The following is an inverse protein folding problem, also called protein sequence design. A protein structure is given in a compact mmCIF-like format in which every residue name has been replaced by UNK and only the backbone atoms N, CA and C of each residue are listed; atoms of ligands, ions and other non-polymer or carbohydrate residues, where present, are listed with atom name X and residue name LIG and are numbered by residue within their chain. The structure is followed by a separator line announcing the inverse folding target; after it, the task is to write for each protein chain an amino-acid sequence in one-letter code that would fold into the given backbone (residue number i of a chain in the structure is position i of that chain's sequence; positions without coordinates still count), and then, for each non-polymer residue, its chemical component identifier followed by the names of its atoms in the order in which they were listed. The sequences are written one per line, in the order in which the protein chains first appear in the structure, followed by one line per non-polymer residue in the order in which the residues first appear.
data_IF_766018856535
#
_entry.id   IF_766018856535
#
_cell.length_a   1.000
_cell.length_b   1.000
_cell.length_c   1.000
_cell.angle_alpha   90.00
_cell.angle_beta   90.00
_cell.angle_gamma   90.00
#
_symmetry.space_group_name_H-M   'P 1'
#
loop_
_entity.id
_entity.type
_entity.pdbx_description
1 polymer ?
#
# COMPACT_ATOMS: atom_id res chain seq x y z
N UNK A 1 -10.13 -20.97 -11.08
CA UNK A 1 -11.02 -19.81 -11.49
C UNK A 1 -11.03 -19.21 -11.75
N UNK A 2 -11.72 -19.02 -13.45
CA UNK A 2 -11.61 -17.32 -14.22
C UNK A 2 -12.13 -16.45 -13.01
N UNK A 3 -11.03 -15.49 -13.25
CA UNK A 3 -11.72 -14.04 -12.70
C UNK A 3 -12.74 -13.19 -12.87
N UNK A 4 -13.41 -13.79 -14.40
CA UNK A 4 -14.25 -13.11 -15.35
C UNK A 4 -15.43 -13.37 -14.99
N UNK A 5 -15.50 -14.43 -14.04
CA UNK A 5 -16.82 -15.03 -12.90
C UNK A 5 -17.38 -13.78 -12.17
N UNK A 6 -15.97 -13.54 -10.85
CA UNK A 6 -16.03 -12.97 -9.87
C UNK A 6 -16.95 -11.49 -10.32
N UNK A 7 -16.22 -10.53 -11.21
CA UNK A 7 -16.67 -9.53 -11.83
C UNK A 7 -18.13 -9.67 -12.33
N UNK A 8 -18.47 -10.77 -12.77
CA UNK A 8 -19.92 -10.56 -13.48
C UNK A 8 -20.94 -10.50 -12.85
N UNK A 9 -20.74 -11.48 -11.26
CA UNK A 9 -21.49 -11.57 -10.36
C UNK A 9 -21.59 -9.58 -9.10
N UNK A 10 -20.53 -9.31 -8.81
CA UNK A 10 -20.48 -8.39 -8.84
C UNK A 10 -21.13 -7.00 -9.74
N UNK A 11 -20.70 -7.11 -10.58
CA UNK A 11 -21.58 -6.13 -11.48
C UNK A 11 -23.51 -6.24 -11.20
N UNK A 12 -23.50 -7.34 -11.87
CA UNK A 12 -25.01 -8.02 -11.97
C UNK A 12 -25.53 -7.71 -10.03
N UNK A 13 -24.75 -7.45 -9.15
CA UNK A 13 -25.61 -7.55 -7.91
C UNK A 13 -25.54 -6.15 -7.30
N UNK A 14 -24.90 -4.92 -8.40
CA UNK A 14 -24.63 -3.53 -7.93
C UNK A 14 -25.62 -2.71 -9.03
N UNK A 15 -25.63 -3.47 -9.96
CA UNK A 15 -27.08 -2.68 -10.75
C UNK A 15 -28.11 -3.52 -10.55
N UNK A 16 -28.42 -4.98 -9.54
CA UNK A 16 -29.94 -5.15 -8.93
C UNK A 16 -30.13 -4.65 -8.07
N UNK A 17 -29.11 -4.22 -7.14
CA UNK A 17 -29.03 -3.53 -6.03
C UNK A 17 -29.52 -2.26 -5.54
N UNK A 18 -28.72 -1.30 -6.31
CA UNK A 18 -28.24 -0.32 -6.37
C UNK A 18 -28.83 0.51 -7.98
N UNK A 19 -29.34 0.15 -9.28
CA UNK A 19 -29.80 0.06 -10.20
C UNK A 19 -28.95 1.03 -11.07
N UNK A 20 -27.39 1.11 -10.56
CA UNK A 20 -25.71 1.12 -10.87
C UNK A 20 -25.51 0.33 -12.44
N UNK A 21 -24.65 0.90 -13.25
CA UNK A 21 -24.05 0.07 -14.47
C UNK A 21 -22.55 0.17 -13.80
N UNK A 22 -21.92 -1.08 -13.63
CA UNK A 22 -20.30 -0.94 -13.30
C UNK A 22 -19.51 -1.31 -14.22
N UNK A 23 -17.92 -1.29 -14.74
CA UNK A 23 -17.46 -2.50 -15.52
C UNK A 23 -16.58 -3.01 -14.02
N UNK A 24 -15.83 -3.51 -14.84
CA UNK A 24 -14.57 -4.61 -13.93
C UNK A 24 -13.54 -2.85 -13.75
N UNK A 25 -13.42 -2.56 -14.27
CA UNK A 25 -12.37 -1.01 -13.74
C UNK A 25 -13.07 -0.96 -12.85
N UNK A 26 -14.19 -0.08 -12.74
CA UNK A 26 -14.37 0.19 -11.69
C UNK A 26 -14.62 -0.35 -10.20
N UNK A 27 -14.62 -1.79 -10.62
CA UNK A 27 -14.46 -2.67 -9.21
C UNK A 27 -12.92 -2.67 -9.31
N UNK A 28 -12.13 -3.02 -9.85
CA UNK A 28 -10.52 -3.04 -10.04
C UNK A 28 -9.77 -1.91 -9.42
N UNK A 29 -10.29 -0.40 -9.17
CA UNK A 29 -9.76 0.66 -9.44
C UNK A 29 -10.40 0.92 -7.69
N UNK A 30 -11.92 0.42 -7.25
CA UNK A 30 -11.82 0.30 -6.26
C UNK A 30 -11.69 -0.38 -4.97
N UNK A 31 -11.47 -1.90 -5.42
CA UNK A 31 -10.20 -2.83 -4.51
C UNK A 31 -9.11 -1.51 -4.33
N UNK A 32 -8.04 -1.39 -5.40
CA UNK A 32 -6.84 -0.61 -5.09
C UNK A 32 -7.05 0.33 -3.69
N UNK A 33 -8.54 0.79 -4.26
CA UNK A 33 -8.72 1.85 -3.34
C UNK A 33 -8.76 1.59 -1.65
N UNK A 34 -9.06 0.44 -1.27
CA UNK A 34 -9.71 -0.03 -0.28
C UNK A 34 -8.63 -0.56 0.61
N UNK A 35 -7.25 -1.43 -0.75
CA UNK A 35 -6.09 -1.30 -0.08
C UNK A 35 -5.28 -0.70 0.22
N UNK A 36 -5.25 0.54 -0.29
CA UNK A 36 -4.63 1.59 -0.09
C UNK A 36 -5.13 2.48 1.31
N UNK A 37 -6.73 2.23 1.58
CA UNK A 37 -7.03 2.57 2.77
C UNK A 37 -6.54 1.95 3.97
N UNK A 38 -6.32 0.52 4.02
CA UNK A 38 -6.39 -1.12 4.25
C UNK A 38 -4.78 -0.46 5.20
N UNK A 39 -4.20 -0.47 4.08
CA UNK A 39 -2.40 -0.68 4.50
C UNK A 39 -2.39 0.72 5.60
N UNK A 40 -2.82 1.86 5.07
CA UNK A 40 -2.66 3.52 5.89
C UNK A 40 -3.13 3.69 7.18
N UNK A 41 -4.42 3.22 6.93
CA UNK A 41 -5.28 3.35 8.51
C UNK A 41 -4.96 2.36 9.12
N UNK A 42 -4.83 1.07 8.74
CA UNK A 42 -4.37 -0.21 9.94
C UNK A 42 -2.89 0.39 10.65
N UNK A 43 -2.36 1.14 10.11
CA UNK A 43 -0.91 1.08 10.55
C UNK A 43 -0.96 2.74 11.31
N UNK A 44 -1.83 3.02 11.40
CA UNK A 44 -1.93 4.53 12.08
C UNK A 44 -2.69 3.90 13.42
N UNK A 45 -3.71 3.06 13.27
CA UNK A 45 -4.80 2.46 14.43
C UNK A 45 -3.57 1.09 15.27
N UNK A 46 -2.65 1.11 14.60
CA UNK A 46 -1.56 0.09 15.39
C UNK A 46 -0.55 1.03 16.17
N UNK A 47 -0.69 1.95 16.36
CA UNK A 47 0.27 3.25 17.42
C UNK A 47 -0.77 3.62 18.28
N UNK A 48 -0.46 3.99 19.63
CA UNK A 48 -0.89 4.65 20.61
C UNK A 48 -1.25 6.05 19.92
N UNK A 49 -2.47 6.35 20.52
CA UNK A 49 -3.35 7.77 20.59
C UNK A 49 -4.01 7.93 19.40
N UNK A 50 -4.49 6.92 18.86
CA UNK A 50 -5.31 6.88 17.56
C UNK A 50 -6.38 5.81 17.75
N UNK A 51 -7.69 5.95 17.07
CA UNK A 51 -9.05 5.04 17.34
C UNK A 51 -9.46 5.40 15.87
N UNK A 52 -10.78 4.83 15.66
CA UNK A 52 -11.80 5.05 14.62
C UNK A 52 -12.86 5.56 15.37
N UNK A 53 -13.31 7.06 14.73
CA UNK A 53 -14.44 7.25 14.82
C UNK A 53 -15.74 6.77 13.97
N UNK A 54 -16.22 5.82 14.66
CA UNK A 54 -17.52 4.77 13.77
C UNK A 54 -18.56 5.76 13.61
N UNK A 55 -18.42 6.71 14.16
CA UNK A 55 -20.26 7.69 14.23
C UNK A 55 -19.75 8.72 12.64
N UNK A 56 -18.39 8.83 12.70
CA UNK A 56 -17.98 10.17 11.23
C UNK A 56 -17.67 9.68 10.42
N UNK A 57 -16.97 7.89 10.30
CA UNK A 57 -16.31 7.45 9.13
C UNK A 57 -14.75 7.82 9.17
N UNK A 58 -14.20 8.08 10.40
CA UNK A 58 -12.40 8.93 10.73
C UNK A 58 -11.97 8.19 11.42
N UNK A 59 -10.85 8.89 11.18
CA UNK A 59 -9.60 8.58 12.01
C UNK A 59 -10.35 9.76 13.74
N UNK A 60 -10.28 8.91 14.89
CA UNK A 60 -9.94 9.34 16.39
C UNK A 60 -8.59 10.00 16.21
N UNK A 61 -8.04 10.74 16.66
CA UNK A 61 -7.11 11.36 17.71
C UNK A 61 -6.86 12.23 18.72
N UNK A 62 -5.93 11.94 19.40
CA UNK A 62 -6.23 12.25 21.10
C UNK A 62 -5.59 13.71 21.38
N UNK A 63 -4.74 14.30 20.15
CA UNK A 63 -3.75 15.51 20.26
C UNK A 63 -3.59 15.69 19.35
N UNK A 64 -3.57 17.18 18.31
CA UNK A 64 -3.10 17.43 17.50
C UNK A 64 -1.21 17.19 17.28
N UNK A 65 -0.48 17.36 18.54
CA UNK A 65 0.81 16.61 18.90
C UNK A 65 0.94 15.15 18.22
N UNK A 66 0.03 14.31 19.05
CA UNK A 66 0.38 13.23 18.34
C UNK A 66 -0.41 12.81 16.75
N UNK A 67 -0.74 13.19 16.19
CA UNK A 67 -0.82 13.67 14.88
C UNK A 67 0.40 14.40 14.13
N UNK A 68 0.83 15.40 14.98
CA UNK A 68 2.31 15.83 13.91
C UNK A 68 3.19 15.10 14.12
N UNK A 69 3.64 14.48 15.48
CA UNK A 69 4.80 13.46 15.58
C UNK A 69 4.76 12.16 14.47
N UNK A 70 3.46 11.67 14.48
CA UNK A 70 2.94 10.88 13.65
C UNK A 70 3.30 10.63 11.51
N UNK A 71 2.98 11.90 11.49
CA UNK A 71 2.88 12.33 10.07
C UNK A 71 4.49 12.86 9.73
N UNK A 72 5.09 13.86 10.61
CA UNK A 72 6.46 13.46 10.47
C UNK A 72 7.22 12.74 9.70
N UNK A 73 6.92 11.50 10.59
CA UNK A 73 7.25 10.24 9.86
C UNK A 73 6.84 9.63 8.62
N UNK A 74 5.69 9.73 8.58
CA UNK A 74 4.55 9.48 7.55
C UNK A 74 4.06 10.31 6.61
N UNK A 75 4.49 10.99 6.00
CA UNK A 75 3.83 12.39 5.21
C UNK A 75 2.75 11.42 4.23
N UNK A 76 3.07 10.69 3.88
CA UNK A 76 1.43 9.88 2.88
C UNK A 76 0.33 9.88 3.89
N UNK A 77 0.55 9.70 4.97
CA UNK A 77 -0.87 9.73 5.89
C UNK A 77 -1.48 10.98 5.98
N UNK A 78 -0.69 12.11 6.16
CA UNK A 78 -1.09 13.40 5.92
C UNK A 78 -2.75 13.65 5.83
N UNK A 79 -3.01 13.10 4.69
CA UNK A 79 -4.54 13.04 3.77
C UNK A 79 -5.57 13.03 4.75
N UNK A 80 -5.22 11.85 5.92
CA UNK A 80 -6.23 11.44 6.71
C UNK A 80 -6.66 11.64 7.95
N UNK A 81 -5.83 12.96 8.25
CA UNK A 81 -6.22 13.27 9.60
C UNK A 81 -8.02 13.89 9.83
N UNK A 82 -8.19 14.16 8.47
CA UNK A 82 -9.95 14.54 8.43
C UNK A 82 -10.40 13.67 7.09
N UNK A 83 -10.39 13.23 6.79
CA UNK A 83 -10.62 12.06 5.54
C UNK A 83 -11.48 10.73 6.50
N UNK A 84 -12.96 11.02 5.62
CA UNK A 84 -13.89 10.39 5.59
C UNK A 84 -13.29 9.25 5.07
N UNK A 85 -13.64 7.43 5.39
CA UNK A 85 -13.61 6.63 4.94
C UNK A 85 -14.43 5.41 5.22
N UNK A 86 -15.54 5.79 4.37
CA UNK A 86 -17.13 5.09 4.78
C UNK A 86 -16.71 3.47 4.45
N UNK A 87 -17.64 3.09 5.23
CA UNK A 87 -17.17 1.48 5.57
C UNK A 87 -15.95 0.23 5.60
N UNK A 88 -15.03 1.34 6.64
CA UNK A 88 -13.83 1.30 7.42
C UNK A 88 -14.15 -0.17 8.60
N UNK A 89 -15.44 -0.92 8.70
CA UNK A 89 -15.85 -2.21 9.36
C UNK A 89 -15.54 -2.77 8.12
N UNK A 90 -16.34 -3.17 6.75
CA UNK A 90 -15.72 -4.16 6.03
C UNK A 90 -14.88 -4.43 5.29
N UNK A 91 -13.97 -3.21 5.23
CA UNK A 91 -12.59 -3.29 4.38
C UNK A 91 -11.88 -3.86 5.75
N UNK A 92 -11.88 -3.65 6.59
CA UNK A 92 -10.91 -4.06 7.71
C UNK A 92 -11.64 -5.55 7.85
N UNK A 93 -12.56 -5.74 7.63
CA UNK A 93 -13.01 -7.42 7.76
C UNK A 93 -12.01 -7.93 7.10
N UNK A 94 -12.24 -7.38 5.09
CA UNK A 94 -12.20 -8.22 4.39
C UNK A 94 -10.39 -8.36 3.95
N UNK A 95 -9.56 -7.18 5.12
CA UNK A 95 -8.45 -7.18 4.54
C UNK A 95 -7.49 -7.26 5.86
N UNK A 96 -8.33 -7.76 6.57
CA UNK A 96 -7.59 -8.29 7.86
C UNK A 96 -7.20 -9.54 7.54
N UNK A 97 -5.71 -9.72 7.63
CA UNK A 97 -5.22 -10.99 7.26
C UNK A 97 -5.39 -11.69 8.49
N UNK A 98 -6.64 -12.74 8.27
CA UNK A 98 -6.02 -14.09 9.40
C UNK A 98 -4.90 -14.65 9.07
N UNK A 99 -3.68 -14.90 9.61
CA UNK A 99 -2.57 -15.26 8.95
C UNK A 99 -2.18 -16.87 8.43
N UNK A 100 -2.99 -16.96 7.65
CA UNK A 100 -2.94 -18.35 7.00
C UNK A 100 -1.50 -17.89 6.11
N UNK A 101 -0.48 -18.50 7.24
CA UNK A 101 0.73 -19.00 5.95
C UNK A 101 0.67 -19.29 4.79
N UNK A 102 1.26 -18.88 3.48
CA UNK A 102 0.94 -19.11 2.30
C UNK A 102 2.66 -18.74 1.83
N UNK A 103 3.33 -18.88 2.10
CA UNK A 103 4.48 -18.48 0.85
C UNK A 103 4.11 -18.82 -0.63
N UNK A 104 5.02 -17.43 -1.26
CA UNK A 104 5.40 -17.70 -2.78
C UNK A 104 4.76 -16.95 -3.37
N UNK A 105 4.86 -15.16 -3.40
CA UNK A 105 5.27 -14.81 -4.57
C UNK A 105 6.27 -14.00 -4.96
N UNK A 106 7.39 -14.37 -4.48
CA UNK A 106 8.90 -13.75 -5.08
C UNK A 106 8.89 -13.64 -6.79
N UNK A 107 7.67 -12.63 -7.35
CA UNK A 107 8.29 -12.28 -8.75
C UNK A 107 9.73 -12.17 -9.14
N UNK A 108 10.10 -13.46 -10.11
CA UNK A 108 11.58 -12.57 -10.48
C UNK A 108 12.00 -11.80 -11.04
N UNK A 109 13.16 -11.39 -10.52
CA UNK A 109 14.05 -10.58 -11.84
C UNK A 109 15.61 -11.34 -11.96
N UNK A 110 14.95 -12.11 -12.66
CA UNK A 110 16.23 -12.67 -13.43
C UNK A 110 16.75 -11.60 -14.48
N UNK A 111 18.19 -11.10 -13.13
CA UNK A 111 18.84 -10.41 -14.23
C UNK A 111 20.26 -10.86 -14.61
N UNK A 112 20.22 -11.93 -15.54
CA UNK A 112 21.66 -12.36 -16.17
C UNK A 112 22.65 -11.64 -16.44
N UNK A 113 24.04 -11.00 -15.55
CA UNK A 113 24.95 -10.40 -16.05
C UNK A 113 25.59 -11.01 -16.95
N UNK A 114 26.03 -10.21 -17.88
CA UNK A 114 27.28 -10.83 -18.82
C UNK A 114 28.56 -9.93 -18.16
N UNK A 115 29.98 -10.39 -17.84
CA UNK A 115 31.15 -9.89 -17.32
C UNK A 115 31.70 -9.31 -17.98
N UNK A 116 33.28 -9.20 -17.75
CA UNK A 116 33.59 -7.82 -18.16
C UNK A 116 35.02 -7.91 -18.97
N UNK A 117 35.22 -6.38 -19.83
CA UNK A 117 36.51 -6.72 -20.85
C UNK A 117 36.75 -5.19 -21.45
N UNK A 118 37.30 -4.44 -21.41
CA UNK A 118 38.65 -4.39 -21.43
C UNK A 118 39.42 -3.26 -21.02
N UNK A 119 41.09 -3.72 -20.44
CA UNK A 119 41.96 -2.93 -20.02
C UNK A 119 42.41 -1.64 -21.21
N UNK A 120 42.80 -0.54 -21.20
CA UNK A 120 43.60 -0.18 -21.51
C UNK A 120 44.70 1.45 -20.56
N UNK A 121 46.12 1.12 -20.92
CA UNK A 121 47.41 1.34 -19.88
C UNK A 121 47.47 2.90 -20.16
N UNK A 122 47.33 3.98 -19.18
CA UNK A 122 48.56 4.81 -19.02
C UNK A 122 49.67 5.24 -17.83
N UNK A 123 50.55 4.51 -17.82
CA UNK A 123 51.96 5.16 -17.19
C UNK A 123 51.48 6.08 -17.62
N UNK A 124 52.45 7.18 -16.51
CA UNK A 124 54.17 6.85 -15.73
C UNK A 124 54.16 7.55 -14.68
N UNK A 125 55.08 6.45 -13.96
CA UNK A 125 55.80 6.73 -12.69
C UNK A 125 56.76 8.11 -12.45
N UNK A 126 56.32 8.52 -11.30
CA UNK A 126 57.67 9.38 -10.50
C UNK A 126 57.98 9.33 -8.88
N UNK A 127 58.82 9.92 -8.43
CA UNK A 127 59.57 9.18 -7.51
C UNK A 127 59.33 9.25 -6.12
N UNK A 128 59.11 8.49 -4.80
CA UNK A 128 59.29 8.76 -3.71
C UNK A 128 60.45 8.40 -3.23
N UNK A 129 61.49 9.29 -2.51
CA UNK A 129 62.82 9.52 -1.86
C UNK A 129 62.75 8.38 -0.57
N UNK A 130 63.71 7.75 -0.49
CA UNK A 130 63.72 7.48 1.07
C UNK A 130 65.15 8.19 1.68
N UNK A 131 65.21 8.45 2.89
CA UNK A 131 65.71 8.31 3.94
C UNK A 131 64.94 9.39 4.87
#
# INVERSE_FOLDING_TARGET
MDGSHVYNAAIRNVRDKCGVEITKDNIASRCKTFDKHYEIISKILSQSGFGWDWENDKLLIDSDDVWNRYVEANKAAACYKTKVVKNWEAISTIYSKDDANGEGARTGVESAQPAPEEVEEVSPDMPQKRL
#
